data_IF_686884103698
#
_entry.id   IF_686884103698
#
_cell.length_a   1.000
_cell.length_b   1.000
_cell.length_c   1.000
_cell.angle_alpha   90.00
_cell.angle_beta   90.00
_cell.angle_gamma   90.00
#
_symmetry.space_group_name_H-M   'P 1'
#
loop_
_entity.id
_entity.type
_entity.pdbx_description
1 polymer ?
#
# COMPACT_ATOMS: atom_id res chain seq x y z
N UNK A 1 10.20 -45.65 -0.22
CA UNK A 1 10.11 -47.22 0.06
C UNK A 1 8.96 -47.87 0.48
N UNK A 2 8.92 -49.17 -0.78
CA UNK A 2 7.65 -49.87 -0.70
C UNK A 2 7.24 -50.61 0.68
N UNK A 3 5.72 -50.28 0.95
CA UNK A 3 5.44 -51.81 1.94
C UNK A 3 4.01 -52.03 1.51
N UNK A 4 3.23 -52.68 1.02
CA UNK A 4 2.13 -53.67 0.27
C UNK A 4 1.25 -54.91 0.84
N UNK A 5 0.16 -54.24 2.28
CA UNK A 5 -0.63 -55.40 2.92
C UNK A 5 -1.34 -56.80 1.75
N UNK A 6 -0.93 -57.84 2.43
CA UNK A 6 -1.85 -58.65 1.47
C UNK A 6 -3.27 -58.75 2.57
N UNK A 7 -4.35 -58.24 1.44
CA UNK A 7 -5.66 -58.53 1.68
C UNK A 7 -6.33 -58.42 0.39
N UNK A 8 -6.70 -59.21 -0.79
CA UNK A 8 -6.82 -59.23 -2.04
C UNK A 8 -8.16 -58.68 -2.51
N UNK A 9 -8.81 -57.58 -1.65
CA UNK A 9 -9.97 -56.60 -2.12
C UNK A 9 -9.71 -55.02 -2.44
N UNK A 10 -9.77 -54.81 -4.06
CA UNK A 10 -9.33 -53.89 -4.59
C UNK A 10 -11.15 -52.92 -4.54
N UNK A 11 -10.44 -51.68 -3.82
CA UNK A 11 -12.06 -50.97 -3.37
C UNK A 11 -12.00 -49.71 -4.42
N UNK A 12 -12.29 -49.24 -5.25
CA UNK A 12 -12.60 -47.92 -6.25
C UNK A 12 -13.08 -47.22 -5.55
N UNK A 13 -12.87 -46.17 -5.22
CA UNK A 13 -13.72 -45.00 -4.76
C UNK A 13 -13.35 -43.60 -5.56
N UNK A 14 -14.00 -43.39 -6.58
CA UNK A 14 -14.75 -42.39 -7.64
C UNK A 14 -15.01 -41.40 -7.52
N UNK A 15 -14.60 -39.61 -6.57
CA UNK A 15 -15.52 -38.71 -6.14
C UNK A 15 -14.89 -37.74 -7.70
N UNK A 16 -16.46 -37.61 -7.95
CA UNK A 16 -16.66 -36.73 -9.27
C UNK A 16 -17.22 -35.81 -8.33
N UNK A 17 -16.57 -34.36 -8.25
CA UNK A 17 -17.55 -33.04 -7.74
C UNK A 17 -17.41 -31.86 -8.75
N UNK A 18 -18.01 -30.95 -8.96
CA UNK A 18 -17.92 -30.17 -9.99
C UNK A 18 -17.42 -28.77 -9.31
N UNK A 19 -16.12 -28.16 -10.59
CA UNK A 19 -15.97 -26.78 -9.95
C UNK A 19 -17.63 -25.62 -10.28
N UNK A 20 -17.05 -25.05 -9.32
CA UNK A 20 -17.99 -24.12 -9.04
C UNK A 20 -17.34 -22.83 -8.41
N UNK A 21 -16.97 -21.70 -9.30
CA UNK A 21 -15.86 -20.43 -8.83
C UNK A 21 -16.97 -19.79 -7.64
N UNK A 22 -16.52 -19.44 -6.18
CA UNK A 22 -17.55 -18.34 -5.84
C UNK A 22 -16.28 -18.17 -4.91
N UNK A 23 -16.08 -16.51 -4.85
CA UNK A 23 -15.63 -16.02 -3.61
C UNK A 23 -16.99 -15.13 -2.88
N UNK A 24 -16.49 -15.58 -1.99
CA UNK A 24 -17.63 -14.94 -0.77
C UNK A 24 -16.69 -14.04 0.52
N UNK A 25 -16.62 -12.87 0.26
CA UNK A 25 -16.63 -11.80 1.49
C UNK A 25 -17.95 -11.22 1.83
N UNK A 26 -17.62 -11.97 3.49
CA UNK A 26 -18.67 -11.75 4.67
C UNK A 26 -18.47 -10.00 5.15
N UNK A 27 -19.46 -9.55 5.09
CA UNK A 27 -19.82 -8.80 5.95
C UNK A 27 -21.11 -7.90 5.50
N UNK A 28 -22.61 -8.98 5.78
CA UNK A 28 -23.73 -8.45 5.90
C UNK A 28 -24.71 -7.52 7.08
N UNK A 29 -24.61 -6.36 7.37
CA UNK A 29 -25.23 -5.72 8.03
C UNK A 29 -26.07 -4.32 7.46
N UNK A 30 -27.24 -5.34 6.80
CA UNK A 30 -28.38 -4.08 6.99
C UNK A 30 -29.75 -4.62 6.28
N UNK A 31 -30.96 -4.42 7.03
CA UNK A 31 -31.97 -4.16 6.79
C UNK A 31 -33.03 -5.97 5.98
N UNK A 32 -33.96 -6.41 7.34
CA UNK A 32 -34.85 -6.71 7.17
C UNK A 32 -35.80 -5.86 7.58
N UNK A 33 -37.21 -5.43 6.55
CA UNK A 33 -37.89 -4.38 7.08
C UNK A 33 -38.97 -4.89 5.82
N UNK A 34 -39.97 -5.55 6.20
CA UNK A 34 -41.64 -5.58 5.53
C UNK A 34 -41.63 -6.47 4.09
N UNK A 35 -42.17 -7.31 3.37
CA UNK A 35 -44.18 -7.59 4.26
C UNK A 35 -44.35 -8.60 3.70
N UNK A 36 -44.66 -9.82 4.49
CA UNK A 36 -45.44 -10.96 4.03
C UNK A 36 -47.21 -10.07 3.59
N UNK A 37 -47.73 -10.76 2.64
CA UNK A 37 -48.78 -11.29 2.37
C UNK A 37 -49.19 -12.73 2.16
N UNK A 38 -49.72 -13.21 2.22
CA UNK A 38 -50.87 -14.68 1.86
C UNK A 38 -52.40 -13.50 1.89
N UNK A 39 -53.09 -14.35 0.65
CA UNK A 39 -54.71 -14.48 1.22
C UNK A 39 -54.48 -16.45 0.70
N UNK A 40 -55.44 -16.92 1.23
CA UNK A 40 -56.59 -17.44 0.56
C UNK A 40 -57.55 -17.19 1.56
N UNK A 41 -59.48 -16.66 0.83
CA UNK A 41 -60.10 -17.62 0.37
C UNK A 41 -61.52 -17.60 1.98
N UNK A 42 -62.52 -17.16 1.37
CA UNK A 42 -64.07 -17.77 1.84
C UNK A 42 -65.08 -17.88 2.77
N UNK A 43 -66.13 -17.31 3.59
CA UNK A 43 -67.36 -17.92 3.46
C UNK A 43 -68.30 -17.10 4.26
N UNK A 44 -68.84 -16.61 4.29
CA UNK A 44 -70.63 -16.38 4.96
C UNK A 44 -71.50 -15.34 4.71
N UNK A 45 -72.38 -15.64 3.71
CA UNK A 45 -73.74 -15.09 3.67
C UNK A 45 -74.79 -14.60 4.61
N UNK A 46 -74.77 -12.85 4.76
CA UNK A 46 -76.47 -13.02 5.65
C UNK A 46 -76.66 -11.25 5.23
N UNK A 47 -77.44 -11.48 5.20
CA UNK A 47 -78.60 -10.01 4.44
C UNK A 47 -78.94 -8.50 5.13
N UNK A 48 -79.17 -7.95 4.61
CA UNK A 48 -79.54 -6.36 5.05
C UNK A 48 -78.68 -5.45 4.77
N UNK A 49 -78.09 -4.40 3.97
CA UNK A 49 -77.98 -2.89 4.00
C UNK A 49 -78.84 -2.26 2.99
N UNK A 50 -79.50 -1.25 2.46
CA UNK A 50 -79.63 -0.53 1.28
C UNK A 50 -79.10 0.60 1.56
N UNK A 51 -77.46 0.58 1.24
CA UNK A 51 -76.93 1.93 1.68
C UNK A 51 -75.32 1.87 0.86
N UNK A 52 -75.56 0.93 0.32
CA UNK A 52 -73.53 0.95 -0.43
C UNK A 52 -73.78 1.52 -1.93
N UNK A 53 -74.54 1.91 -2.60
CA UNK A 53 -74.63 2.23 -4.17
C UNK A 53 -73.57 3.90 -4.14
N UNK A 54 -73.51 4.67 -2.87
CA UNK A 54 -72.81 5.77 -3.02
C UNK A 54 -71.62 5.62 -2.58
N UNK A 55 -71.23 4.90 -1.39
CA UNK A 55 -69.47 4.17 -0.84
C UNK A 55 -68.91 3.47 -1.90
N UNK A 56 -69.42 2.97 -2.67
CA UNK A 56 -68.84 1.77 -3.20
C UNK A 56 -68.75 2.61 -4.96
N UNK A 57 -69.04 3.50 -5.25
CA UNK A 57 -69.04 3.83 -6.19
C UNK A 57 -68.11 5.57 -6.21
N UNK A 58 -67.80 5.97 -4.91
CA UNK A 58 -66.34 7.10 -4.63
C UNK A 58 -65.12 5.98 -3.98
N UNK A 59 -65.64 4.74 -3.87
CA UNK A 59 -64.22 4.01 -3.54
C UNK A 59 -63.41 3.81 -4.93
N UNK A 60 -64.39 3.48 -5.74
CA UNK A 60 -63.75 2.85 -7.43
C UNK A 60 -63.54 3.95 -8.04
N UNK A 61 -63.57 5.09 -7.82
CA UNK A 61 -63.24 6.71 -8.53
C UNK A 61 -61.76 6.85 -7.47
N UNK A 62 -62.03 6.69 -6.43
CA UNK A 62 -60.10 6.96 -5.69
C UNK A 62 -59.73 5.85 -5.70
N UNK A 63 -59.52 4.97 -5.96
CA UNK A 63 -58.85 3.34 -6.58
C UNK A 63 -58.59 3.71 -8.54
N UNK A 64 -59.19 4.22 -8.52
CA UNK A 64 -58.75 4.36 -10.04
C UNK A 64 -58.14 5.60 -10.10
N UNK A 65 -58.13 6.67 -9.61
CA UNK A 65 -56.70 7.95 -9.12
C UNK A 65 -55.73 7.27 -8.80
N UNK A 66 -55.53 5.95 -7.73
CA UNK A 66 -54.31 5.90 -7.14
C UNK A 66 -53.54 5.17 -7.85
N UNK A 67 -54.38 4.35 -8.54
CA UNK A 67 -53.69 3.47 -9.54
C UNK A 67 -53.51 4.07 -10.75
N UNK A 68 -53.73 5.04 -11.15
CA UNK A 68 -52.94 5.99 -12.23
C UNK A 68 -51.70 7.09 -11.63
N UNK A 69 -51.83 7.34 -10.33
CA UNK A 69 -51.30 7.82 -9.49
C UNK A 69 -49.65 7.14 -9.02
N UNK A 70 -49.98 5.82 -8.81
CA UNK A 70 -49.29 4.31 -8.84
C UNK A 70 -48.30 3.99 -10.66
N UNK A 71 -49.36 4.34 -11.23
CA UNK A 71 -48.60 4.08 -12.80
C UNK A 71 -47.71 5.18 -13.21
N UNK A 72 -47.93 6.56 -12.32
CA UNK A 72 -47.21 7.72 -12.85
C UNK A 72 -45.97 7.81 -12.35
N UNK A 73 -46.16 7.16 -10.62
CA UNK A 73 -44.94 7.05 -9.44
C UNK A 73 -43.90 5.92 -9.86
N UNK A 74 -44.27 4.90 -10.89
CA UNK A 74 -43.64 3.64 -10.80
C UNK A 74 -42.07 4.10 -11.69
N UNK A 75 -42.51 5.26 -12.92
CA UNK A 75 -41.13 5.92 -13.27
C UNK A 75 -40.19 6.39 -13.09
N UNK A 76 -41.04 7.24 -11.47
CA UNK A 76 -39.80 8.17 -10.88
C UNK A 76 -39.20 8.22 -10.08
N UNK A 77 -39.70 6.45 -9.24
CA UNK A 77 -38.88 5.91 -8.50
C UNK A 77 -37.51 4.65 -8.92
N UNK A 78 -37.57 4.38 -10.11
CA UNK A 78 -36.91 3.84 -11.03
C UNK A 78 -35.84 5.01 -11.38
N UNK A 79 -36.33 6.04 -12.09
CA UNK A 79 -34.92 7.21 -12.35
C UNK A 79 -34.24 7.41 -11.23
N UNK A 80 -34.59 7.52 -9.88
CA UNK A 80 -34.02 8.41 -8.32
C UNK A 80 -33.38 7.12 -8.49
N UNK A 81 -34.00 5.55 -7.84
CA UNK A 81 -32.66 4.72 -8.12
C UNK A 81 -31.48 4.71 -9.01
N UNK A 82 -31.66 4.89 -10.43
CA UNK A 82 -30.61 4.53 -11.23
C UNK A 82 -29.57 6.15 -11.07
N UNK A 83 -30.34 7.32 -10.64
CA UNK A 83 -29.80 8.45 -10.52
C UNK A 83 -28.87 8.21 -9.21
N UNK A 84 -28.97 7.59 -7.94
CA UNK A 84 -28.57 7.15 -6.91
C UNK A 84 -27.82 6.28 -6.59
N UNK A 85 -27.80 4.96 -8.33
CA UNK A 85 -26.91 4.30 -8.15
C UNK A 85 -25.73 4.36 -9.38
N UNK A 86 -26.43 5.29 -10.29
CA UNK A 86 -25.26 6.33 -10.28
C UNK A 86 -24.45 7.56 -9.94
N UNK A 87 -24.69 7.61 -8.56
CA UNK A 87 -24.13 8.87 -8.11
C UNK A 87 -23.72 8.13 -7.10
N UNK A 88 -23.91 6.83 -6.48
CA UNK A 88 -22.65 6.28 -5.98
C UNK A 88 -21.94 5.63 -6.63
N UNK A 89 -21.65 4.94 -7.86
CA UNK A 89 -21.08 5.08 -8.84
C UNK A 89 -20.12 6.35 -9.05
N UNK A 90 -20.46 7.34 -9.10
CA UNK A 90 -20.14 8.61 -9.19
C UNK A 90 -19.02 9.29 -7.93
N UNK A 91 -19.20 8.14 -6.73
CA UNK A 91 -18.32 8.39 -5.66
C UNK A 91 -16.66 8.36 -6.45
N UNK A 92 -16.07 8.17 -7.06
CA UNK A 92 -14.74 8.70 -7.03
C UNK A 92 -14.25 8.13 -5.79
N UNK A 93 -14.31 6.87 -4.94
CA UNK A 93 -13.32 7.05 -4.06
C UNK A 93 -12.05 7.41 -4.18
N UNK A 94 -12.07 8.42 -3.72
CA UNK A 94 -10.58 9.65 -4.02
C UNK A 94 -9.66 8.55 -2.78
N UNK A 95 -8.13 7.98 -3.63
CA UNK A 95 -7.70 8.09 -2.28
C UNK A 95 -7.74 8.16 -1.17
N UNK A 96 -7.70 8.09 0.17
CA UNK A 96 -7.74 8.54 1.13
C UNK A 96 -5.70 8.98 1.35
N UNK A 97 -5.44 10.06 2.02
CA UNK A 97 -4.23 10.48 2.36
C UNK A 97 -3.55 9.77 3.26
N UNK A 98 -2.54 9.11 2.92
CA UNK A 98 -1.85 8.29 4.22
C UNK A 98 -1.30 9.07 5.36
N UNK A 99 -1.30 9.36 6.18
CA UNK A 99 -0.38 10.10 7.61
C UNK A 99 -0.80 8.94 8.84
N UNK A 100 0.58 9.04 9.34
CA UNK A 100 1.16 8.63 10.97
C UNK A 100 2.31 9.30 11.08
N UNK A 101 2.43 8.45 12.27
CA UNK A 101 3.35 9.41 13.57
C UNK A 101 3.24 8.46 14.66
N UNK A 102 4.75 8.01 14.37
CA UNK A 102 5.25 6.56 15.26
C UNK A 102 6.63 7.00 16.34
N UNK A 103 5.97 6.95 17.48
CA UNK A 103 7.57 7.02 18.56
C UNK A 103 7.68 5.40 18.92
N UNK A 104 6.93 4.38 18.39
CA UNK A 104 6.89 3.34 18.67
C UNK A 104 6.93 2.83 20.05
N UNK A 105 6.44 3.17 20.73
CA UNK A 105 5.94 3.18 22.40
C UNK A 105 5.05 2.42 22.72
N UNK A 106 3.87 2.06 21.53
CA UNK A 106 2.59 2.24 21.69
C UNK A 106 2.74 0.51 20.67
N UNK A 107 1.29 0.27 20.83
CA UNK A 107 0.97 -0.96 19.68
C UNK A 107 1.11 -0.30 17.83
N UNK A 108 2.30 0.50 17.57
CA UNK A 108 2.36 0.38 16.32
C UNK A 108 2.74 -0.42 15.39
N UNK A 109 3.51 -1.43 15.61
CA UNK A 109 3.32 -2.84 15.83
C UNK A 109 2.23 -3.46 14.66
N UNK A 110 1.08 -3.11 15.40
CA UNK A 110 -0.04 -3.57 14.70
C UNK A 110 -0.53 -3.13 13.27
N UNK A 111 0.37 -1.86 12.85
CA UNK A 111 0.04 -1.38 11.82
C UNK A 111 1.52 -1.53 10.37
N UNK A 112 2.02 -2.78 10.91
CA UNK A 112 3.58 -2.61 10.73
C UNK A 112 3.76 -4.16 10.25
N UNK A 113 3.88 -5.15 8.69
CA UNK A 113 4.57 -5.86 8.42
C UNK A 113 6.23 -5.75 8.64
N UNK A 114 6.09 -6.68 9.17
CA UNK A 114 7.90 -7.75 9.80
C UNK A 114 8.15 -8.39 8.54
N UNK A 115 9.35 -8.76 8.16
CA UNK A 115 9.96 -9.67 7.37
C UNK A 115 11.67 -9.48 7.69
N UNK A 116 11.82 -11.24 7.52
CA UNK A 116 13.58 -10.90 7.90
C UNK A 116 13.61 -11.02 9.23
N UNK A 117 14.67 -10.51 9.68
CA UNK A 117 15.04 -10.55 10.74
C UNK A 117 14.47 -9.23 11.46
N UNK A 118 13.76 -8.51 11.00
CA UNK A 118 13.26 -7.21 11.56
C UNK A 118 12.10 -7.85 12.67
N UNK A 119 11.93 -6.65 13.63
CA UNK A 119 11.80 -6.80 15.31
C UNK A 119 11.14 -5.76 15.68
N UNK A 120 9.85 -6.03 16.44
CA UNK A 120 9.79 -4.42 17.32
C UNK A 120 10.39 -4.84 18.72
N UNK A 121 10.90 -4.10 19.16
CA UNK A 121 11.97 -3.77 20.80
C UNK A 121 11.11 -2.75 21.43
N UNK A 122 10.34 -2.86 21.94
CA UNK A 122 9.75 -2.42 23.34
C UNK A 122 9.65 -0.81 22.49
N UNK A 123 10.42 -0.08 22.09
CA UNK A 123 10.53 1.82 22.08
C UNK A 123 11.36 1.68 20.41
N UNK A 124 11.39 0.97 19.84
CA UNK A 124 11.98 0.92 18.79
C UNK A 124 11.75 -0.02 18.04
N UNK A 125 12.49 -0.18 16.32
CA UNK A 125 12.17 -1.61 15.69
C UNK A 125 13.49 -1.55 15.61
N UNK A 126 14.04 -3.04 15.70
CA UNK A 126 15.45 -3.43 14.90
C UNK A 126 15.46 -3.68 13.55
N UNK A 127 15.94 -3.90 12.57
CA UNK A 127 15.62 -3.96 11.80
C UNK A 127 16.64 -5.38 10.87
N UNK A 128 17.80 -5.03 12.14
CA UNK A 128 18.37 -6.60 12.06
C UNK A 128 19.00 -6.93 13.62
N UNK A 129 19.28 -8.51 13.50
CA UNK A 129 19.67 -8.99 14.91
C UNK A 129 20.94 -9.20 14.84
N UNK A 130 22.08 -8.06 14.65
CA UNK A 130 23.40 -8.85 14.70
C UNK A 130 24.17 -9.49 14.64
N UNK A 131 23.43 -10.19 13.53
CA UNK A 131 24.22 -11.37 13.19
C UNK A 131 24.83 -11.27 11.54
N UNK A 132 25.93 -11.86 11.11
CA UNK A 132 26.63 -11.90 9.53
C UNK A 132 25.39 -12.40 8.58
N UNK A 133 25.41 -11.70 7.66
CA UNK A 133 24.59 -11.72 6.21
C UNK A 133 23.24 -12.21 6.51
N UNK A 134 22.68 -10.82 7.06
CA UNK A 134 21.29 -10.66 8.09
C UNK A 134 20.86 -9.67 6.80
N UNK A 135 19.70 -9.92 7.05
CA UNK A 135 18.69 -8.83 6.57
C UNK A 135 17.46 -8.81 6.83
N UNK A 136 16.64 -7.35 7.05
CA UNK A 136 15.38 -7.16 7.35
C UNK A 136 14.74 -5.85 7.12
N UNK A 137 13.63 -6.00 7.02
CA UNK A 137 12.40 -5.21 6.76
C UNK A 137 11.46 -4.79 6.92
N UNK A 138 10.94 -3.73 7.68
CA UNK A 138 9.39 -3.23 7.98
C UNK A 138 8.67 -2.31 7.34
N UNK A 139 7.43 -2.58 6.50
CA UNK A 139 6.60 -1.50 6.11
C UNK A 139 4.95 -1.36 7.03
N UNK A 140 4.60 -0.07 6.41
CA UNK A 140 3.37 -0.32 6.91
C UNK A 140 2.33 -1.19 5.63
N UNK A 141 1.30 -1.39 7.19
CA UNK A 141 -0.03 -2.17 5.99
C UNK A 141 -0.89 -1.26 5.06
N UNK A 142 -0.96 0.18 5.27
CA UNK A 142 -1.74 0.77 4.30
C UNK A 142 -0.54 1.14 3.62
N UNK A 143 -0.65 0.93 1.93
CA UNK A 143 -0.42 1.45 0.81
C UNK A 143 -0.73 2.99 0.52
N UNK A 144 0.73 3.01 -0.10
CA UNK A 144 0.44 4.91 -0.74
C UNK A 144 0.12 4.83 -1.84
N UNK A 145 -1.25 5.18 -2.42
CA UNK A 145 -1.36 5.60 -3.64
C UNK A 145 -0.74 6.86 -4.06
N UNK A 146 0.32 6.48 -5.46
CA UNK A 146 1.47 7.37 -5.57
C UNK A 146 0.42 8.33 -6.97
N UNK A 147 -0.21 8.08 -7.86
CA UNK A 147 -1.01 8.17 -8.59
C UNK A 147 -2.22 7.55 -8.82
N UNK A 148 -3.22 8.50 -9.69
CA UNK A 148 -4.72 7.75 -9.86
C UNK A 148 -4.44 8.85 -11.06
N UNK A 149 -5.37 7.77 -12.35
CA UNK A 149 -5.30 8.15 -13.75
C UNK A 149 -6.49 8.10 -14.06
N UNK A 150 -7.50 9.19 -14.08
CA UNK A 150 -9.15 9.43 -14.39
C UNK A 150 -9.63 8.41 -15.23
N UNK A 151 -10.77 7.39 -14.94
CA UNK A 151 -11.32 6.69 -15.99
C UNK A 151 -11.49 7.54 -17.46
N UNK A 152 -10.96 7.42 -18.42
CA UNK A 152 -10.27 7.92 -19.79
C UNK A 152 -9.24 8.60 -20.02
N UNK A 153 -8.25 8.95 -18.90
CA UNK A 153 -6.88 9.28 -19.17
C UNK A 153 -6.44 10.85 -19.85
N UNK A 154 -7.60 11.71 -19.46
CA UNK A 154 -7.53 13.17 -19.44
C UNK A 154 -6.73 13.22 -18.63
N UNK A 155 -6.91 12.86 -16.72
CA UNK A 155 -5.97 13.53 -15.98
C UNK A 155 -5.56 12.72 -15.09
N UNK A 156 -4.43 12.57 -14.69
CA UNK A 156 -3.61 12.15 -13.77
C UNK A 156 -3.84 13.16 -12.55
N UNK A 157 -3.52 12.64 -11.17
CA UNK A 157 -3.70 12.98 -9.76
C UNK A 157 -2.60 12.62 -9.47
N UNK A 158 -1.31 13.15 -8.89
CA UNK A 158 -0.13 12.49 -8.78
C UNK A 158 0.19 12.96 -6.91
N UNK A 159 0.83 12.13 -6.66
CA UNK A 159 0.72 12.07 -4.73
C UNK A 159 2.32 12.58 -4.25
N UNK A 160 2.10 13.50 -3.82
CA UNK A 160 3.44 14.19 -3.20
C UNK A 160 3.39 13.25 -1.69
N UNK A 161 4.64 13.34 -1.19
CA UNK A 161 4.57 13.15 0.08
C UNK A 161 6.04 13.31 1.02
N UNK A 162 5.41 13.77 2.18
CA UNK A 162 7.10 13.59 3.48
C UNK A 162 7.23 12.45 4.17
N UNK A 163 8.00 12.27 5.03
CA UNK A 163 8.59 11.13 5.91
C UNK A 163 9.68 11.90 6.61
N UNK A 164 9.84 11.78 7.98
CA UNK A 164 10.54 12.52 9.22
C UNK A 164 10.83 10.67 9.51
N UNK A 165 12.02 10.67 10.09
CA UNK A 165 12.53 9.90 11.15
C UNK A 165 13.86 9.67 11.99
N UNK A 166 13.77 9.39 12.61
CA UNK A 166 14.61 9.43 13.98
C UNK A 166 15.23 7.67 13.96
N UNK A 167 16.32 7.58 13.81
CA UNK A 167 17.03 6.25 14.04
C UNK A 167 19.15 5.95 14.64
N UNK A 168 19.24 4.88 14.52
CA UNK A 168 20.69 4.99 15.14
C UNK A 168 21.19 4.12 14.42
N UNK A 169 22.38 3.35 13.70
CA UNK A 169 23.34 3.17 13.58
C UNK A 169 24.19 2.48 14.75
N UNK A 170 24.51 1.59 15.33
CA UNK A 170 25.73 1.23 15.76
C UNK A 170 26.52 0.26 15.94
N UNK A 171 27.46 0.11 16.29
CA UNK A 171 29.11 -0.86 15.93
C UNK A 171 29.03 -2.09 17.07
N UNK A 172 28.99 -3.11 16.13
CA UNK A 172 29.71 -4.29 16.87
C UNK A 172 30.75 -4.33 17.72
N UNK A 173 30.72 -5.09 18.21
CA UNK A 173 32.63 -5.76 19.02
C UNK A 173 33.67 -5.45 18.07
N UNK A 174 33.77 -5.62 15.98
CA UNK A 174 34.94 -5.60 15.63
C UNK A 174 35.00 -4.07 15.19
N UNK A 175 34.52 -3.18 15.50
CA UNK A 175 35.04 -1.79 15.57
C UNK A 175 34.83 -1.47 13.37
N UNK A 176 34.37 -2.31 13.27
CA UNK A 176 34.21 -2.10 11.38
C UNK A 176 32.62 -2.72 10.90
N UNK A 177 32.06 -1.30 10.50
CA UNK A 177 30.72 -1.31 10.63
C UNK A 177 29.99 -1.76 9.25
N UNK A 178 29.34 -2.57 9.15
CA UNK A 178 28.60 -2.28 7.66
C UNK A 178 26.95 -3.10 7.40
N UNK A 179 26.19 -3.38 6.73
CA UNK A 179 26.35 -2.53 5.47
C UNK A 179 25.26 -1.26 5.24
N UNK A 180 24.52 -0.74 6.26
CA UNK A 180 23.41 0.70 6.42
C UNK A 180 22.00 -0.38 6.16
N UNK A 181 21.45 0.92 6.14
CA UNK A 181 19.45 0.98 5.80
C UNK A 181 19.22 1.96 4.61
N UNK A 182 18.16 1.99 4.60
CA UNK A 182 17.45 2.71 3.40
C UNK A 182 16.05 2.80 3.86
N UNK A 183 15.45 3.77 3.51
CA UNK A 183 14.04 4.10 3.22
C UNK A 183 13.66 3.53 2.03
N UNK A 184 12.15 3.03 2.01
CA UNK A 184 12.10 2.97 0.69
C UNK A 184 10.37 2.89 0.28
N UNK A 185 10.55 3.55 -0.91
CA UNK A 185 9.13 2.99 -2.05
C UNK A 185 8.95 2.04 -2.76
N UNK A 186 7.93 1.09 -2.67
CA UNK A 186 8.43 -0.07 -3.87
C UNK A 186 7.34 -0.73 -4.07
N UNK A 187 7.51 -2.39 -4.26
CA UNK A 187 6.32 -2.96 -4.59
C UNK A 187 5.89 -3.61 -3.02
N UNK A 188 4.44 -3.65 -2.67
CA UNK A 188 4.13 -3.76 -1.83
C UNK A 188 4.75 -5.62 -1.42
N UNK A 189 5.23 -6.25 -1.26
CA UNK A 189 5.86 -7.68 -0.54
C UNK A 189 5.90 -7.81 0.71
N UNK A 190 5.92 -9.22 0.79
CA UNK A 190 5.52 -9.98 2.34
C UNK A 190 7.03 -10.46 2.25
N UNK A 191 7.60 -10.32 1.54
CA UNK A 191 9.17 -11.23 1.96
C UNK A 191 10.54 -10.21 1.29
N UNK A 192 11.69 -10.65 1.45
CA UNK A 192 13.01 -10.21 1.32
C UNK A 192 13.10 -10.25 -0.04
N UNK A 193 13.47 -9.70 -1.33
CA UNK A 193 14.12 -10.08 -2.04
C UNK A 193 15.64 -11.14 -1.73
N UNK A 194 15.53 -11.99 -2.91
CA UNK A 194 16.33 -12.71 -2.68
C UNK A 194 18.00 -12.06 -2.64
N UNK A 195 18.93 -12.98 -2.01
CA UNK A 195 20.33 -12.73 -1.91
C UNK A 195 20.26 -11.01 -1.84
N UNK A 196 19.66 -10.93 -1.24
CA UNK A 196 19.42 -9.24 -0.53
C UNK A 196 20.08 -8.64 0.72
N UNK A 197 20.78 -9.55 1.19
CA UNK A 197 21.52 -9.50 2.32
C UNK A 197 23.06 -8.59 2.30
N UNK A 198 24.06 -7.75 2.68
CA UNK A 198 25.12 -7.18 2.33
C UNK A 198 24.83 -5.65 2.21
N UNK A 199 25.43 -5.26 0.79
CA UNK A 199 25.54 -4.02 -0.07
C UNK A 199 23.94 -3.95 -0.18
N UNK A 200 23.30 -4.64 -0.27
CA UNK A 200 21.68 -4.98 -1.10
C UNK A 200 21.11 -4.62 -0.06
N UNK A 201 21.20 -4.29 1.12
CA UNK A 201 20.56 -3.81 2.31
C UNK A 201 19.13 -4.24 2.56
N UNK A 202 18.87 -5.29 2.39
CA UNK A 202 17.18 -6.15 2.03
C UNK A 202 16.51 -5.76 1.44
N UNK A 203 17.13 -4.51 0.15
CA UNK A 203 16.07 -3.37 -0.44
C UNK A 203 16.35 -4.37 -1.72
N UNK A 204 17.30 -4.97 -2.47
CA UNK A 204 17.14 -5.27 -3.85
C UNK A 204 17.72 -6.85 -3.92
N UNK A 205 17.81 -7.26 -4.88
CA UNK A 205 18.24 -8.94 -4.77
C UNK A 205 19.73 -8.70 -5.87
N UNK A 206 20.80 -9.23 -5.26
CA UNK A 206 21.68 -9.71 -5.76
C UNK A 206 21.72 -10.32 -7.33
N UNK A 207 21.85 -9.80 -8.42
CA UNK A 207 22.18 -10.45 -9.51
C UNK A 207 22.81 -11.28 -10.21
N UNK A 208 24.44 -11.16 -8.67
CA UNK A 208 24.63 -11.98 -8.71
C UNK A 208 24.44 -13.86 -9.08
N UNK A 209 23.62 -13.41 -8.47
CA UNK A 209 23.21 -14.89 -8.19
C UNK A 209 22.12 -15.68 -8.88
N UNK A 210 21.43 -14.35 -9.79
CA UNK A 210 20.45 -15.22 -11.57
C UNK A 210 20.24 -13.38 -11.28
N UNK A 211 19.37 -13.56 -12.44
CA UNK A 211 18.38 -12.62 -12.79
C UNK A 211 16.94 -12.20 -12.16
N UNK A 212 16.75 -11.69 -11.40
CA UNK A 212 15.39 -11.42 -10.54
C UNK A 212 14.74 -10.64 -11.30
N UNK A 213 14.74 -9.65 -12.09
CA UNK A 213 13.68 -8.60 -12.93
C UNK A 213 13.73 -7.24 -12.13
N UNK A 214 13.26 -5.91 -12.55
CA UNK A 214 13.80 -5.46 -12.17
C UNK A 214 12.73 -5.12 -10.97
N UNK A 215 13.54 -4.44 -9.75
CA UNK A 215 13.15 -5.04 -8.46
C UNK A 215 12.15 -3.58 -8.07
N UNK A 216 11.86 -2.82 -8.99
CA UNK A 216 10.70 -1.64 -8.90
C UNK A 216 10.16 -0.98 -7.16
N UNK A 217 11.93 -0.68 -7.14
CA UNK A 217 11.41 0.50 -6.12
C UNK A 217 12.85 1.65 -5.35
N UNK A 218 12.32 2.41 -5.06
CA UNK A 218 13.52 3.48 -4.91
C UNK A 218 13.93 3.59 -3.69
N UNK A 219 14.66 3.79 -3.37
CA UNK A 219 15.17 4.41 -1.79
C UNK A 219 16.17 5.71 -1.66
N UNK A 220 16.26 5.52 -0.17
CA UNK A 220 17.04 6.76 0.17
C UNK A 220 18.13 6.13 1.52
N UNK A 221 19.00 5.23 0.66
CA UNK A 221 20.29 4.87 1.49
C UNK A 221 21.10 5.86 2.30
N UNK A 222 21.12 4.76 3.93
CA UNK A 222 22.56 5.46 4.66
C UNK A 222 23.23 4.49 4.81
N UNK A 223 24.29 4.48 3.96
CA UNK A 223 25.54 3.51 3.78
C UNK A 223 26.71 3.68 4.73
N UNK A 224 27.11 2.82 5.41
CA UNK A 224 28.16 2.85 6.20
C UNK A 224 29.48 2.37 5.36
N UNK A 225 29.44 1.09 4.33
CA UNK A 225 30.62 0.92 4.04
C UNK A 225 30.69 0.82 2.72
N UNK A 226 31.71 1.33 2.06
CA UNK A 226 31.91 1.62 0.16
C UNK A 226 32.54 0.43 0.23
N UNK A 227 31.65 0.13 -1.23
CA UNK A 227 31.69 -0.74 -2.40
C UNK A 227 32.37 -0.24 -3.38
N UNK A 228 33.61 -0.61 -3.64
CA UNK A 228 34.14 0.49 -4.86
C UNK A 228 33.58 0.04 -6.17
N UNK A 229 32.64 -0.88 -6.53
CA UNK A 229 32.00 -1.17 -7.73
C UNK A 229 30.80 -0.15 -8.29
N UNK A 230 30.37 0.47 -6.95
CA UNK A 230 29.34 0.98 -7.27
C UNK A 230 29.14 2.38 -6.33
N UNK A 231 29.94 2.36 -5.45
CA UNK A 231 29.57 3.53 -4.21
C UNK A 231 31.10 4.84 -4.60
N UNK A 232 30.16 6.26 -4.14
CA UNK A 232 31.17 7.50 -4.47
C UNK A 232 32.98 6.70 -3.79
N UNK A 233 33.80 7.32 -4.71
CA UNK A 233 34.84 7.27 -4.10
C UNK A 233 35.51 8.62 -3.48
N UNK A 234 36.47 8.03 -2.66
CA UNK A 234 36.85 8.80 -1.48
C UNK A 234 35.96 9.08 0.01
N UNK A 235 35.02 7.83 0.00
CA UNK A 235 33.93 8.35 1.45
C UNK A 235 33.77 7.17 1.81
N UNK A 236 33.49 6.67 3.01
CA UNK A 236 33.15 5.43 3.53
C UNK A 236 31.63 5.54 3.89
N UNK A 237 31.77 6.03 4.35
CA UNK A 237 29.97 6.79 4.70
C UNK A 237 29.44 8.03 3.80
N UNK A 238 27.90 7.39 3.09
CA UNK A 238 27.69 8.60 2.30
C UNK A 238 25.67 7.90 2.57
N UNK A 239 24.62 9.19 1.99
CA UNK A 239 23.79 8.85 2.24
C UNK A 239 22.91 9.38 0.75
N UNK A 240 22.52 8.45 -0.47
CA UNK A 240 22.56 8.36 -1.55
C UNK A 240 20.55 8.26 -1.85
N UNK A 241 20.45 8.12 -3.08
CA UNK A 241 19.15 8.14 -3.48
C UNK A 241 18.93 7.07 -4.87
N UNK A 242 18.43 6.40 -4.44
CA UNK A 242 18.72 4.41 -5.44
C UNK A 242 17.58 4.51 -5.87
N UNK A 243 17.68 4.30 -7.76
CA UNK A 243 16.33 4.05 -8.48
C UNK A 243 16.49 2.55 -9.38
N UNK A 244 16.11 1.72 -9.16
CA UNK A 244 15.80 0.27 -9.27
C UNK A 244 17.49 -0.47 -9.23
N UNK A 245 18.85 0.29 -8.53
CA UNK A 245 19.68 -0.06 -8.55
C UNK A 245 20.59 0.15 -7.22
N UNK A 246 21.71 -0.88 -6.66
CA UNK A 246 22.11 0.00 -5.67
C UNK A 246 23.41 0.82 -5.83
N UNK A 247 23.44 1.23 -7.64
CA UNK A 247 24.07 2.23 -7.76
C UNK A 247 23.41 3.66 -7.26
N UNK A 248 23.36 4.61 -6.52
CA UNK A 248 22.57 6.01 -6.70
C UNK A 248 22.52 6.21 -7.42
N UNK A 249 21.49 7.63 -7.56
CA UNK A 249 21.47 8.40 -8.96
C UNK A 249 22.48 9.38 -8.89
N UNK A 250 22.58 10.40 -7.35
CA UNK A 250 22.94 10.78 -6.44
C UNK A 250 23.27 10.93 -5.48
N UNK A 251 24.50 11.01 -4.70
CA UNK A 251 25.06 10.94 -3.38
C UNK A 251 25.28 12.33 -2.62
N UNK A 252 25.57 11.96 -1.29
CA UNK A 252 25.87 13.25 -0.34
C UNK A 252 27.21 12.59 0.60
N UNK A 253 28.60 12.56 0.37
CA UNK A 253 29.43 12.05 1.52
C UNK A 253 29.53 13.04 2.37
N UNK A 254 30.06 11.86 3.39
CA UNK A 254 29.83 12.37 5.05
C UNK A 254 31.60 12.17 5.76
N UNK A 255 31.81 12.30 6.43
CA UNK A 255 33.06 11.60 7.24
C UNK A 255 32.60 10.77 7.56
N UNK A 256 34.22 9.88 7.78
CA UNK A 256 33.71 8.65 7.70
C UNK A 256 33.29 8.03 9.63
N UNK A 257 32.86 7.19 9.45
CA UNK A 257 31.72 6.98 11.21
C UNK A 257 31.29 8.36 11.32
N UNK A 258 30.52 8.95 10.45
CA UNK A 258 29.84 9.56 10.79
C UNK A 258 28.16 9.36 10.88
N UNK A 259 27.70 8.36 10.32
CA UNK A 259 26.25 7.36 10.19
C UNK A 259 26.18 6.72 11.43
N UNK A 260 27.68 6.39 12.46
CA UNK A 260 27.90 5.82 13.67
C UNK A 260 27.94 7.01 14.96
N UNK A 261 27.66 8.28 14.54
CA UNK A 261 28.15 9.49 15.70
C UNK A 261 26.95 9.09 16.78
N UNK A 262 25.43 8.78 17.05
CA UNK A 262 24.65 8.25 17.48
C UNK A 262 23.28 8.59 16.87
N UNK A 263 21.86 9.23 17.52
CA UNK A 263 20.38 9.19 16.89
C UNK A 263 21.26 10.50 16.02
N UNK A 264 20.40 9.99 14.69
CA UNK A 264 20.28 10.83 13.23
C UNK A 264 18.52 11.18 13.24
N UNK A 265 18.48 12.23 12.11
CA UNK A 265 17.33 12.72 12.07
C UNK A 265 16.97 12.50 10.61
N UNK A 266 16.40 12.05 10.15
CA UNK A 266 16.47 12.04 8.14
C UNK A 266 14.68 12.94 8.42
N UNK A 267 14.65 13.63 7.28
CA UNK A 267 13.76 14.57 6.59
C UNK A 267 13.63 14.13 5.30
N UNK A 268 12.66 12.94 4.33
CA UNK A 268 12.36 12.58 3.01
C UNK A 268 11.63 13.82 2.25
N UNK A 269 11.17 14.03 1.06
CA UNK A 269 10.26 14.79 0.52
C UNK A 269 10.45 14.05 -0.90
N UNK A 270 9.24 13.87 -1.23
CA UNK A 270 8.94 13.58 -2.51
C UNK A 270 7.83 14.71 -3.50
N UNK A 271 8.59 15.60 -4.51
CA UNK A 271 7.76 16.34 -5.12
C UNK A 271 7.25 15.68 -6.39
N UNK A 272 6.11 14.99 -6.67
CA UNK A 272 5.40 14.31 -7.74
C UNK A 272 5.28 15.30 -8.51
N UNK A 273 5.13 16.93 -8.88
CA UNK A 273 4.81 17.60 -9.57
C UNK A 273 6.43 17.75 -10.66
N UNK A 274 6.88 18.03 -9.68
CA UNK A 274 8.42 17.97 -9.52
C UNK A 274 9.43 16.59 -10.45
N UNK A 275 9.07 15.73 -9.87
CA UNK A 275 9.03 14.48 -10.16
C UNK A 275 10.94 14.58 -9.10
N UNK A 276 10.51 14.85 -8.01
CA UNK A 276 11.96 15.53 -7.25
C UNK A 276 11.80 14.84 -5.94
N UNK A 277 12.99 13.97 -5.37
CA UNK A 277 12.86 13.53 -4.23
C UNK A 277 14.56 14.48 -4.05
N UNK A 278 13.80 14.83 -2.26
CA UNK A 278 14.95 15.55 -1.55
C UNK A 278 15.19 14.86 -0.03
N UNK A 279 16.19 15.11 0.33
CA UNK A 279 17.09 14.30 1.67
C UNK A 279 17.48 15.21 2.33
N UNK A 280 17.20 15.25 3.65
CA UNK A 280 18.09 15.88 4.62
C UNK A 280 18.05 15.12 5.90
N UNK A 281 19.53 15.05 6.19
CA UNK A 281 19.86 14.02 7.14
C UNK A 281 20.37 15.23 8.46
N UNK A 282 19.99 15.32 9.84
CA UNK A 282 20.76 15.69 10.62
C UNK A 282 21.34 15.06 11.83
N UNK A 283 22.26 14.61 11.84
CA UNK A 283 23.53 14.48 12.88
C UNK A 283 23.23 14.68 14.48
N UNK A 284 23.44 14.50 15.24
CA UNK A 284 23.49 14.62 17.01
C UNK A 284 24.54 15.63 16.76
N UNK A 285 25.65 15.87 16.32
CA UNK A 285 26.37 16.69 16.61
C UNK A 285 26.12 18.55 16.31
N UNK A 286 25.00 18.32 15.56
CA UNK A 286 23.79 19.46 14.88
C UNK A 286 24.51 19.58 12.89
N UNK A 287 25.48 18.61 12.42
CA UNK A 287 25.85 18.56 11.44
C UNK A 287 24.79 18.48 10.20
N UNK A 288 24.59 18.83 9.22
CA UNK A 288 23.55 18.69 8.09
C UNK A 288 24.31 18.56 6.63
N UNK A 289 23.13 17.26 5.95
CA UNK A 289 23.66 16.96 5.14
C UNK A 289 22.67 16.60 4.34
N UNK A 290 22.76 17.12 2.93
CA UNK A 290 21.77 16.92 1.85
C UNK A 290 21.44 16.30 0.48
N UNK A 291 20.82 15.51 0.14
CA UNK A 291 20.92 14.63 -1.13
C UNK A 291 19.19 15.29 -1.76
N UNK A 292 19.39 15.47 -3.21
CA UNK A 292 18.49 15.20 -4.35
C UNK A 292 18.48 14.71 -5.46
N UNK A 293 17.80 14.32 -6.26
CA UNK A 293 17.78 13.59 -7.43
C UNK A 293 16.47 13.59 -7.86
N UNK A 294 16.36 14.09 -9.44
CA UNK A 294 15.03 13.76 -10.03
C UNK A 294 14.58 12.18 -9.95
N UNK A 295 13.25 11.82 -9.95
CA UNK A 295 13.12 10.63 -9.51
C UNK A 295 11.52 10.85 -9.87
N UNK A 296 10.88 9.67 -11.26
CA UNK A 296 9.65 9.50 -11.64
C UNK A 296 9.73 8.06 -11.33
N UNK A 297 8.84 7.97 -10.16
CA UNK A 297 8.38 6.53 -9.72
C UNK A 297 7.47 5.94 -10.58
N UNK A 298 6.77 6.15 -11.68
CA UNK A 298 6.24 5.56 -12.54
C UNK A 298 6.97 5.40 -14.12
N UNK A 299 7.73 5.82 -14.08
CA UNK A 299 8.69 5.60 -14.90
C UNK A 299 10.13 4.49 -14.30
N UNK A 300 10.44 4.30 -12.75
CA UNK A 300 10.89 3.56 -12.18
C UNK A 300 9.91 1.90 -12.22
N UNK A 301 8.85 2.11 -12.33
CA UNK A 301 7.96 1.07 -12.32
C UNK A 301 6.95 0.09 -11.47
N UNK A 302 7.32 1.58 -10.32
CA UNK A 302 6.65 1.16 -9.19
C UNK A 302 4.62 1.12 -9.41
N UNK A 303 3.83 0.20 -8.74
CA UNK A 303 2.40 0.36 -8.30
C UNK A 303 1.96 1.90 -8.52
N UNK A 304 0.48 1.76 -8.92
CA UNK A 304 -0.14 3.13 -8.11
C UNK A 304 -0.18 2.64 -6.21
N UNK A 305 -0.33 1.91 -6.26
CA UNK A 305 -0.04 1.94 -4.94
C UNK A 305 1.07 0.95 -4.15
N UNK A 306 1.69 1.73 -3.76
CA UNK A 306 3.17 0.80 -3.33
C UNK A 306 3.50 1.07 -1.43
N UNK A 307 4.02 -0.06 -0.94
CA UNK A 307 4.27 0.08 0.89
C UNK A 307 5.47 1.15 0.63
N UNK A 308 5.49 1.74 1.96
CA UNK A 308 6.46 2.60 2.30
C UNK A 308 7.48 1.98 4.11
N UNK A 309 8.51 2.05 4.08
CA UNK A 309 9.06 1.28 4.92
C UNK A 309 10.55 1.21 4.80
N UNK A 310 11.20 0.66 5.61
CA UNK A 310 12.75 0.69 6.16
C UNK A 310 13.24 -0.44 5.63
N UNK A 311 14.34 -1.01 5.12
CA UNK A 311 15.04 -2.20 4.95
C UNK A 311 16.75 -1.92 5.30
N UNK A 312 17.16 -2.90 6.00
CA UNK A 312 18.50 -3.13 6.83
C UNK A 312 19.12 -4.46 6.29
N UNK A 313 20.56 -4.45 5.94
CA UNK A 313 21.55 -5.85 6.18
C UNK A 313 22.77 -5.56 6.63
N UNK A 314 23.30 -6.77 6.63
CA UNK A 314 24.70 -7.09 7.14
C UNK A 314 25.51 -8.58 6.91
N UNK A 315 26.39 -8.11 6.28
CA UNK A 315 27.44 -9.20 5.85
C UNK A 315 28.33 -9.50 6.46
N UNK A 316 29.82 -9.74 6.07
CA UNK A 316 30.62 -10.36 6.98
C UNK A 316 30.76 -9.31 8.12
N UNK A 317 31.00 -8.00 7.86
CA UNK A 317 30.44 -6.81 9.16
C UNK A 317 29.31 -6.60 9.82
N UNK A 318 28.89 -6.39 10.81
CA UNK A 318 27.91 -5.99 11.48
C UNK A 318 27.67 -5.08 12.67
N UNK A 319 26.53 -4.40 11.94
CA UNK A 319 26.10 -2.87 12.89
C UNK A 319 24.57 -3.71 13.08
N UNK A 320 24.23 -2.65 14.10
CA UNK A 320 22.48 -2.89 14.68
C UNK A 320 21.74 -1.42 13.73
N UNK A 321 20.71 -1.72 12.95
CA UNK A 321 20.20 -0.69 12.42
C UNK A 321 19.00 -0.78 13.47
N UNK A 322 18.62 0.78 14.15
CA UNK A 322 17.32 0.40 15.02
C UNK A 322 16.52 2.43 13.80
N UNK A 323 15.26 1.89 14.46
CA UNK A 323 14.26 2.84 13.73
C UNK A 323 13.63 3.32 15.38
N UNK A 324 13.50 4.15 15.70
CA UNK A 324 13.42 5.06 17.12
C UNK A 324 12.00 5.81 16.65
N UNK A 325 11.60 6.64 15.41
CA UNK A 325 10.35 7.27 15.27
C UNK A 325 10.38 7.32 13.49
N UNK A 326 8.59 7.33 13.23
CA UNK A 326 8.68 7.73 11.59
C UNK A 326 7.36 7.89 11.77
N UNK A 327 7.22 9.39 10.81
CA UNK A 327 5.97 10.03 10.67
C UNK A 327 6.30 10.09 8.94
N UNK A 328 4.91 10.15 8.33
CA UNK A 328 4.69 9.93 6.92
C UNK A 328 3.56 10.65 6.60
N UNK A 329 3.20 11.73 5.56
CA UNK A 329 2.50 11.57 5.08
C UNK A 329 2.20 12.44 3.77
N UNK A 330 1.01 11.73 2.95
CA UNK A 330 1.11 12.24 1.86
C UNK A 330 0.25 13.30 1.09
N UNK A 331 -0.15 13.93 0.52
CA UNK A 331 -0.76 14.75 -0.39
C UNK A 331 -0.95 15.20 -1.88
N UNK A 332 -2.25 14.73 -2.29
CA UNK A 332 -2.66 14.41 -3.97
C UNK A 332 -2.31 16.09 -4.21
N UNK A 333 -1.67 16.33 -5.91
CA UNK A 333 -1.60 17.14 -6.34
C UNK A 333 -2.73 16.87 -7.53
N UNK A 334 -3.17 18.27 -8.50
CA UNK A 334 -3.87 17.68 -9.62
C UNK A 334 -2.80 18.17 -10.79
N UNK A 335 -2.07 17.03 -11.24
CA UNK A 335 -1.24 17.43 -12.60
C UNK A 335 -1.71 18.39 -13.89
N UNK A 336 -1.24 19.56 -14.11
CA UNK A 336 -1.72 19.84 -15.35
C UNK A 336 -1.41 19.06 -16.66
N UNK A 337 -2.48 19.34 -17.44
CA UNK A 337 -2.58 18.30 -18.70
C UNK A 337 -1.56 19.08 -19.77
N UNK A 338 -0.61 18.14 -19.83
CA UNK A 338 0.14 18.44 -21.32
C UNK A 338 -0.57 18.04 -22.61
N UNK A 339 -1.17 19.45 -22.96
CA UNK A 339 -1.93 18.96 -24.34
C UNK A 339 -0.85 18.37 -25.16
N UNK A 340 -0.83 17.76 -26.11
CA UNK A 340 -0.38 17.46 -26.99
C UNK A 340 -0.96 18.14 -27.84
N UNK A 341 -0.41 19.17 -28.90
CA UNK A 341 -1.11 20.36 -29.69
C UNK A 341 -1.43 19.76 -30.80
N UNK A 342 -2.34 19.77 -31.26
CA UNK A 342 -2.89 19.11 -32.53
C UNK A 342 -3.13 20.16 -33.21
N UNK A 343 -1.47 20.13 -34.19
CA UNK A 343 -1.81 21.39 -35.97
C UNK A 343 -2.35 20.71 -36.92
N UNK A 344 -3.60 20.75 -37.10
CA UNK A 344 -4.76 20.95 -38.19
C UNK A 344 -3.38 21.54 -39.29
N UNK A 345 -3.43 20.11 -40.44
CA UNK A 345 -2.77 20.31 -41.55
C UNK A 345 -4.16 21.50 -42.38
N UNK A 346 -3.69 22.63 -42.96
CA UNK A 346 -4.73 23.42 -43.89
C UNK A 346 -4.12 23.22 -45.49
#
# INVERSE_FOLDING_TARGET
>A
MRDRDQDGTTKFYLSIVPLVNRYTTRTGWCNSICHKFFFPQDAGNSSHDNNSSKAAKQANATAARLRSAMAMAGNHRSSQLHLLLLFCCTTTLRAAALSFDYDFSADAAKNLVFMGDAAHAGDRINLTNLGVWRAGRVAHRQLVRLWDDDVGGGRTTTTSFTTAFSFAIGRNSTNQPADGMAFFVGLPRDNLPPHSDGAFFGLLSNNYFGPYGSPRTVGVEFDTFSNPMWDPEGTVDHVGIDVNTVTSKNTTAMPTLSLLAGVMRAEVSYDAAAARMAVTLRTLDGMSYSVEAAVDLRAAGLPQDAAVGFSAATGDLVESHQLLSWSFNSSTGSGSMYRRGMIAYA
#
